data_IF_155486699532
#
_entry.id   IF_155486699532
#
_cell.length_a   1.000
_cell.length_b   1.000
_cell.length_c   1.000
_cell.angle_alpha   90.00
_cell.angle_beta   90.00
_cell.angle_gamma   90.00
#
_symmetry.space_group_name_H-M   'P 1'
#
loop_
_entity.id
_entity.type
_entity.pdbx_description
1 polymer ?
#
# COMPACT_ATOMS: atom_id res chain seq x y z
N UNK A 1 3.71 -63.97 22.91
CA UNK A 1 2.94 -64.09 24.37
C UNK A 1 2.72 -62.62 24.90
N UNK A 2 1.47 -61.91 24.61
CA UNK A 2 0.68 -61.02 25.31
C UNK A 2 1.67 -59.60 25.40
N UNK A 3 0.97 -58.39 24.66
CA UNK A 3 0.80 -57.10 25.44
C UNK A 3 -0.15 -56.80 26.20
N UNK A 4 -0.11 -56.07 27.00
CA UNK A 4 -0.18 -54.45 26.75
C UNK A 4 0.27 -53.43 28.10
N UNK A 5 0.80 -52.40 27.51
CA UNK A 5 0.29 -51.21 27.39
C UNK A 5 0.15 -50.29 28.62
N UNK A 6 0.60 -49.09 28.71
CA UNK A 6 -0.22 -48.45 30.10
C UNK A 6 0.12 -47.02 29.16
N UNK A 7 -1.42 -46.67 29.74
CA UNK A 7 -1.65 -45.28 28.98
C UNK A 7 -1.54 -44.06 29.54
N UNK A 8 -0.89 -43.45 29.62
CA UNK A 8 -1.05 -42.16 30.40
C UNK A 8 -2.05 -41.15 29.92
N UNK A 9 -3.30 -40.94 30.69
CA UNK A 9 -4.35 -39.83 30.47
C UNK A 9 -3.73 -38.31 31.07
N UNK A 10 -4.12 -37.82 30.29
CA UNK A 10 -3.75 -36.43 30.89
C UNK A 10 -5.88 -35.81 30.71
N UNK A 11 -6.06 -35.16 31.35
CA UNK A 11 -7.93 -34.77 31.38
C UNK A 11 -7.39 -33.21 31.31
N UNK A 12 -7.68 -32.29 30.21
CA UNK A 12 -7.73 -31.22 29.93
C UNK A 12 -9.42 -30.58 29.84
N UNK A 13 -9.48 -29.70 31.12
CA UNK A 13 -10.60 -28.81 31.39
C UNK A 13 -11.07 -27.93 30.76
N UNK A 14 -11.96 -28.60 29.74
CA UNK A 14 -12.74 -27.65 28.87
C UNK A 14 -13.68 -26.53 29.64
N UNK A 15 -13.17 -24.70 29.54
CA UNK A 15 -13.98 -24.02 30.24
C UNK A 15 -14.78 -23.66 28.57
N UNK A 16 -16.38 -23.54 28.89
CA UNK A 16 -17.01 -23.53 27.39
C UNK A 16 -17.54 -22.21 27.39
N UNK A 17 -17.15 -21.01 26.71
CA UNK A 17 -17.64 -20.18 26.69
C UNK A 17 -18.66 -20.20 25.36
N UNK A 18 -20.28 -19.80 25.39
CA UNK A 18 -20.66 -19.37 24.50
C UNK A 18 -21.25 -17.88 24.10
N UNK A 19 -21.41 -17.78 22.65
CA UNK A 19 -21.61 -16.71 21.77
C UNK A 19 -23.10 -16.38 22.22
N UNK A 20 -23.48 -15.48 22.23
CA UNK A 20 -24.94 -14.95 22.18
C UNK A 20 -25.08 -14.69 20.96
N UNK A 21 -25.99 -15.20 19.93
CA UNK A 21 -26.89 -14.28 18.35
C UNK A 21 -26.95 -13.84 18.55
N UNK A 22 -27.23 -12.68 18.18
CA UNK A 22 -27.99 -10.93 18.13
C UNK A 22 -28.53 -10.50 16.86
N UNK A 23 -28.90 -11.44 15.86
CA UNK A 23 -29.46 -10.78 14.50
C UNK A 23 -30.75 -9.87 14.21
N UNK A 24 -30.24 -8.75 13.79
CA UNK A 24 -31.58 -7.57 13.71
C UNK A 24 -30.98 -7.27 11.73
N UNK A 25 -31.92 -7.78 11.28
CA UNK A 25 -31.90 -7.32 9.64
C UNK A 25 -33.45 -7.12 8.90
N UNK A 26 -33.98 -6.10 8.99
CA UNK A 26 -34.81 -5.70 8.69
C UNK A 26 -35.75 -4.82 8.10
N UNK A 27 -35.85 -3.61 7.38
CA UNK A 27 -36.50 -3.59 6.11
C UNK A 27 -37.15 -1.66 5.94
N UNK A 28 -36.99 -1.73 4.52
CA UNK A 28 -37.39 -0.11 4.17
C UNK A 28 -38.80 0.48 4.65
N UNK A 29 -39.03 1.65 4.60
CA UNK A 29 -40.32 2.37 3.87
C UNK A 29 -41.60 2.53 4.49
N UNK A 30 -41.86 3.37 5.13
CA UNK A 30 -42.77 4.39 4.50
C UNK A 30 -43.09 5.38 5.86
N UNK A 31 -43.33 6.57 5.12
CA UNK A 31 -44.58 7.48 5.66
C UNK A 31 -44.15 8.66 7.11
N UNK A 32 -44.60 9.72 6.90
CA UNK A 32 -44.74 10.69 7.81
C UNK A 32 -46.54 10.37 8.60
N UNK A 33 -46.36 9.93 10.02
CA UNK A 33 -47.34 11.04 11.08
C UNK A 33 -46.95 11.30 11.88
N UNK A 34 -47.82 12.64 12.46
CA UNK A 34 -47.55 13.36 13.91
C UNK A 34 -48.31 13.11 14.74
N UNK A 35 -48.01 12.70 16.20
CA UNK A 35 -49.66 13.06 16.90
C UNK A 35 -48.21 12.99 18.65
N UNK A 36 -49.27 14.06 19.36
CA UNK A 36 -48.62 14.80 20.95
C UNK A 36 -48.43 13.38 22.05
N UNK A 37 -47.66 13.82 23.07
CA UNK A 37 -47.96 12.82 24.21
C UNK A 37 -48.43 12.95 25.23
N UNK A 38 -49.00 12.00 25.84
CA UNK A 38 -50.18 12.16 26.90
C UNK A 38 -50.03 10.87 28.54
N UNK A 39 -49.07 11.42 29.42
CA UNK A 39 -49.07 10.38 30.38
C UNK A 39 -48.65 9.40 31.44
N UNK A 40 -48.25 9.72 32.55
CA UNK A 40 -47.62 8.67 33.24
C UNK A 40 -48.36 7.64 33.97
N UNK A 41 -47.90 6.96 35.08
CA UNK A 41 -47.34 8.05 35.93
C UNK A 41 -46.26 6.44 36.82
N UNK A 42 -45.02 6.45 37.23
CA UNK A 42 -44.95 6.05 38.46
C UNK A 42 -44.63 4.36 39.11
N UNK A 43 -43.29 3.89 39.50
CA UNK A 43 -43.35 3.84 40.93
C UNK A 43 -41.74 4.00 41.45
N UNK A 44 -41.91 4.38 42.40
CA UNK A 44 -41.13 5.29 43.43
C UNK A 44 -40.46 3.74 44.44
N UNK A 45 -39.10 3.83 44.57
CA UNK A 45 -38.27 3.57 45.74
C UNK A 45 -37.54 4.54 46.41
N UNK A 46 -37.09 5.30 47.73
CA UNK A 46 -36.92 6.21 48.27
C UNK A 46 -35.51 5.32 48.85
N UNK A 47 -34.29 5.64 48.90
CA UNK A 47 -33.36 5.56 50.54
C UNK A 47 -32.48 6.92 50.43
N UNK A 48 -32.65 7.06 52.01
CA UNK A 48 -31.87 8.79 52.19
C UNK A 48 -30.40 9.04 51.88
N UNK A 49 -30.35 10.68 51.77
CA UNK A 49 -28.99 10.96 51.85
C UNK A 49 -28.51 12.42 51.52
N UNK A 50 -28.65 13.79 52.24
CA UNK A 50 -28.07 14.66 52.30
C UNK A 50 -27.48 15.26 53.45
N UNK A 51 -26.71 16.53 53.41
CA UNK A 51 -26.81 17.80 52.26
C UNK A 51 -25.01 17.94 52.00
N UNK A 52 -24.57 18.79 51.93
CA UNK A 52 -24.85 20.45 51.35
C UNK A 52 -24.17 21.28 50.30
N UNK A 53 -24.79 22.40 50.44
CA UNK A 53 -24.81 23.73 50.08
C UNK A 53 -23.70 24.06 48.61
N UNK A 54 -24.90 25.01 47.96
CA UNK A 54 -25.27 26.20 47.12
C UNK A 54 -23.43 26.62 46.73
N UNK A 55 -23.70 27.72 45.71
CA UNK A 55 -24.57 27.84 44.76
C UNK A 55 -24.30 28.81 43.65
N UNK A 56 -25.62 28.84 42.42
CA UNK A 56 -25.60 29.90 41.67
C UNK A 56 -24.54 30.38 40.19
N UNK A 57 -24.16 30.56 39.22
CA UNK A 57 -24.99 31.47 38.19
C UNK A 57 -24.19 30.71 36.87
N UNK A 58 -24.95 31.38 35.71
CA UNK A 58 -26.53 32.17 34.81
C UNK A 58 -26.17 32.13 33.37
N UNK A 59 -27.32 31.74 32.83
CA UNK A 59 -27.77 32.07 31.34
C UNK A 59 -25.97 32.47 30.36
N UNK A 60 -26.66 31.74 29.24
CA UNK A 60 -27.11 32.88 27.83
C UNK A 60 -27.78 31.85 26.82
N UNK A 61 -29.17 32.08 26.28
CA UNK A 61 -29.72 31.57 24.99
C UNK A 61 -29.75 32.69 24.08
N UNK A 62 -29.16 32.09 22.86
CA UNK A 62 -29.54 33.08 21.53
C UNK A 62 -29.95 32.29 20.18
N UNK A 63 -30.96 32.46 19.76
CA UNK A 63 -31.59 32.01 18.25
C UNK A 63 -31.81 32.65 17.11
N UNK A 64 -31.08 32.16 15.67
CA UNK A 64 -31.27 32.65 14.63
C UNK A 64 -31.72 31.24 14.12
N UNK A 65 -32.77 31.01 13.45
CA UNK A 65 -33.35 32.00 12.51
C UNK A 65 -33.04 31.97 11.13
N UNK A 66 -33.31 31.49 9.98
CA UNK A 66 -33.75 30.71 8.97
C UNK A 66 -34.35 32.68 8.20
N UNK A 67 -33.71 32.37 6.80
CA UNK A 67 -34.80 33.60 5.87
C UNK A 67 -34.32 32.97 4.20
N UNK A 68 -35.27 32.90 3.50
CA UNK A 68 -35.42 32.56 2.16
C UNK A 68 -34.54 33.50 0.85
N UNK A 69 -34.51 32.69 -0.08
CA UNK A 69 -34.58 33.23 -1.68
C UNK A 69 -34.06 34.66 -2.35
N UNK A 70 -33.68 34.69 -3.29
CA UNK A 70 -34.64 34.99 -4.80
C UNK A 70 -33.81 34.71 -6.12
N UNK A 71 -34.33 34.50 -6.62
CA UNK A 71 -34.55 35.05 -8.22
C UNK A 71 -33.07 35.09 -9.44
N UNK A 72 -33.06 34.13 -10.34
CA UNK A 72 -32.67 34.90 -12.25
C UNK A 72 -31.45 34.52 -12.11
N UNK A 73 -31.04 34.66 -13.81
CA UNK A 73 -31.94 34.52 -14.76
C UNK A 73 -31.09 33.90 -16.07
N UNK A 74 -31.39 33.11 -16.90
CA UNK A 74 -30.60 32.84 -18.14
C UNK A 74 -30.05 33.90 -19.02
N UNK A 75 -28.73 33.23 -20.02
CA UNK A 75 -29.11 34.04 -21.22
C UNK A 75 -28.21 33.01 -22.16
N UNK A 76 -28.60 32.74 -23.47
CA UNK A 76 -28.03 31.61 -24.78
C UNK A 76 -27.48 32.78 -25.37
N UNK A 77 -26.44 32.69 -26.37
CA UNK A 77 -26.26 32.79 -27.59
C UNK A 77 -25.50 32.59 -29.02
N UNK A 78 -24.84 31.83 -29.10
CA UNK A 78 -23.96 31.97 -30.54
C UNK A 78 -24.81 31.88 -31.80
N UNK A 79 -23.71 33.01 -33.02
CA UNK A 79 -24.22 32.43 -34.23
C UNK A 79 -22.61 32.05 -35.02
N UNK A 80 -23.24 30.90 -35.71
CA UNK A 80 -22.01 31.31 -37.27
C UNK A 80 -22.09 31.37 -38.23
N UNK A 81 -21.02 31.72 -38.76
CA UNK A 81 -20.93 31.18 -39.99
C UNK A 81 -20.49 32.51 -41.43
N UNK A 82 -19.56 31.33 -41.92
CA UNK A 82 -19.25 32.19 -43.50
C UNK A 82 -17.60 32.88 -43.32
N UNK A 83 -16.85 32.78 -44.40
CA UNK A 83 -16.38 31.60 -45.48
C UNK A 83 -15.07 31.17 -45.84
N UNK A 84 -14.52 30.20 -45.90
CA UNK A 84 -14.15 29.11 -47.36
C UNK A 84 -12.93 30.00 -47.80
N UNK A 85 -12.25 29.00 -48.92
CA UNK A 85 -10.32 29.23 -48.68
C UNK A 85 -9.77 29.38 -50.06
N UNK A 86 -8.55 30.27 -49.99
CA UNK A 86 -7.43 29.79 -50.69
C UNK A 86 -6.31 29.37 -50.24
N UNK A 87 -5.73 27.95 -51.01
CA UNK A 87 -4.17 27.92 -50.87
C UNK A 87 -3.20 28.69 -51.79
N UNK A 88 -2.13 28.84 -51.56
CA UNK A 88 -0.90 28.65 -52.58
C UNK A 88 0.31 28.99 -51.51
N UNK A 89 1.04 28.55 -51.02
CA UNK A 89 2.59 29.22 -50.69
C UNK A 89 3.46 28.87 -52.40
N UNK A 90 4.13 29.13 -52.36
CA UNK A 90 5.74 29.55 -52.02
C UNK A 90 6.09 31.34 -52.26
N UNK A 91 7.10 32.11 -52.11
CA UNK A 91 8.76 31.99 -51.67
C UNK A 91 9.10 32.44 -50.61
N UNK A 92 10.26 32.33 -50.40
CA UNK A 92 11.37 32.86 -49.38
C UNK A 92 11.83 34.16 -49.38
N UNK A 93 12.61 34.78 -48.59
CA UNK A 93 13.52 35.78 -48.43
C UNK A 93 13.13 37.02 -47.12
N UNK A 94 13.83 37.38 -46.23
CA UNK A 94 13.54 37.74 -45.45
C UNK A 94 14.63 37.78 -43.76
N UNK A 95 15.57 38.00 -44.23
CA UNK A 95 17.17 38.62 -43.03
C UNK A 95 16.75 37.42 -41.30
N UNK A 96 17.34 37.19 -41.14
CA UNK A 96 18.01 37.29 -39.58
C UNK A 96 19.08 38.28 -39.69
N UNK A 97 18.82 39.60 -39.00
CA UNK A 97 19.11 40.50 -38.64
C UNK A 97 20.15 40.30 -37.10
N UNK A 98 20.90 40.78 -36.44
CA UNK A 98 21.00 41.37 -35.34
C UNK A 98 20.95 39.99 -34.20
N UNK A 99 21.90 38.78 -34.00
CA UNK A 99 22.19 38.28 -32.63
C UNK A 99 23.51 37.98 -32.27
N UNK A 100 24.80 39.49 -32.36
CA UNK A 100 25.88 39.22 -32.47
C UNK A 100 26.46 40.31 -31.90
N UNK A 101 26.33 40.29 -30.64
CA UNK A 101 27.55 41.86 -29.94
C UNK A 101 26.74 41.58 -28.29
N UNK A 102 28.03 42.17 -27.39
CA UNK A 102 27.80 41.90 -26.13
C UNK A 102 27.35 40.79 -25.53
N UNK A 103 28.12 40.34 -24.50
CA UNK A 103 28.39 39.39 -22.96
C UNK A 103 29.60 38.95 -22.62
N UNK A 104 30.69 39.90 -22.33
CA UNK A 104 31.78 39.93 -21.78
C UNK A 104 31.88 40.76 -20.14
N UNK A 105 31.89 40.03 -19.46
CA UNK A 105 32.62 40.21 -18.30
C UNK A 105 31.34 40.37 -17.10
N UNK A 106 30.61 39.57 -16.22
CA UNK A 106 31.17 39.66 -14.87
C UNK A 106 31.20 38.21 -13.97
N UNK A 107 32.16 38.42 -13.55
CA UNK A 107 32.34 37.40 -12.72
C UNK A 107 32.31 37.62 -11.32
N UNK A 108 31.31 37.54 -10.50
CA UNK A 108 30.80 37.87 -8.99
C UNK A 108 30.84 36.82 -8.20
N UNK A 109 32.04 37.06 -7.31
CA UNK A 109 31.78 35.72 -6.30
C UNK A 109 30.52 35.49 -6.01
N UNK A 110 29.87 33.98 -5.19
CA UNK A 110 29.07 34.24 -5.05
C UNK A 110 28.54 34.65 -3.18
N UNK A 111 27.70 35.25 -3.15
CA UNK A 111 27.43 35.50 -1.95
C UNK A 111 26.97 34.42 -1.12
N UNK A 112 27.52 34.66 0.27
CA UNK A 112 26.67 33.08 1.34
C UNK A 112 25.49 33.35 0.98
N UNK A 113 24.53 32.59 0.20
CA UNK A 113 23.30 31.85 0.63
C UNK A 113 23.04 31.45 1.48
N UNK A 114 21.84 32.67 2.19
CA UNK A 114 21.21 32.26 3.31
C UNK A 114 20.55 31.25 3.29
N UNK A 115 20.82 29.71 3.45
CA UNK A 115 19.98 29.00 3.12
C UNK A 115 18.71 28.64 4.81
N UNK A 116 19.30 29.39 5.53
CA UNK A 116 18.68 29.18 6.87
C UNK A 116 17.18 29.63 6.76
N UNK A 117 16.70 30.91 5.98
CA UNK A 117 15.71 31.63 5.81
C UNK A 117 14.20 30.91 5.66
N UNK A 118 14.48 31.01 4.09
CA UNK A 118 13.49 30.01 3.66
C UNK A 118 13.33 28.72 4.08
N UNK A 119 14.48 27.85 4.16
CA UNK A 119 13.80 26.72 5.43
C UNK A 119 13.02 26.89 6.62
N UNK A 120 13.57 27.35 7.73
CA UNK A 120 12.75 28.49 8.64
C UNK A 120 11.67 29.03 8.49
N UNK A 121 10.64 29.64 7.34
CA UNK A 121 9.78 29.74 7.49
C UNK A 121 8.91 28.92 7.00
N UNK A 122 9.06 27.80 5.95
CA UNK A 122 7.90 26.83 5.57
C UNK A 122 8.16 25.59 6.73
N UNK A 123 8.97 25.55 7.50
CA UNK A 123 9.10 24.52 8.78
C UNK A 123 8.35 25.39 10.05
N UNK A 124 8.76 26.49 9.87
CA UNK A 124 7.83 27.32 11.03
C UNK A 124 6.01 27.23 10.79
N UNK A 125 5.71 27.54 9.16
CA UNK A 125 4.20 27.23 8.84
C UNK A 125 3.75 25.93 9.12
N UNK A 126 4.23 24.94 8.96
CA UNK A 126 3.78 23.57 9.43
C UNK A 126 4.40 22.67 10.96
N UNK A 127 5.23 23.82 11.47
CA UNK A 127 5.41 23.45 13.25
C UNK A 127 4.45 24.15 13.75
N UNK A 128 3.93 25.46 13.45
CA UNK A 128 2.83 26.07 14.28
C UNK A 128 1.17 25.79 14.19
N UNK A 129 1.04 25.15 13.11
CA UNK A 129 -0.19 24.70 12.29
C UNK A 129 -0.66 23.50 13.43
N UNK A 130 -2.07 23.60 13.80
CA UNK A 130 -2.58 22.61 15.11
C UNK A 130 -2.52 21.23 14.41
N UNK A 131 -2.41 20.79 13.28
CA UNK A 131 -2.29 19.67 12.51
C UNK A 131 -1.15 19.44 13.13
N UNK A 132 -0.06 20.27 12.47
CA UNK A 132 1.22 19.51 12.71
C UNK A 132 1.39 19.41 14.28
N UNK A 133 1.07 20.36 15.37
CA UNK A 133 1.13 20.14 16.26
C UNK A 133 0.68 18.84 16.88
N UNK A 134 -1.04 18.64 16.43
CA UNK A 134 -1.35 17.61 16.99
C UNK A 134 -0.55 16.60 16.04
N UNK A 135 0.06 16.39 14.87
CA UNK A 135 0.29 15.25 14.84
C UNK A 135 2.29 14.73 15.37
N UNK A 136 2.76 16.13 15.89
CA UNK A 136 4.08 15.50 16.68
C UNK A 136 3.67 15.31 17.98
N UNK A 137 2.21 15.70 18.54
CA UNK A 137 2.55 15.03 19.52
C UNK A 137 1.67 13.69 19.32
N UNK A 138 1.10 13.28 18.89
CA UNK A 138 0.59 11.92 18.28
C UNK A 138 2.17 11.33 18.16
N UNK A 139 2.93 11.34 17.52
CA UNK A 139 4.47 10.68 17.16
C UNK A 139 5.45 11.14 18.33
N UNK A 140 5.44 11.43 19.31
CA UNK A 140 6.04 11.86 19.96
C UNK A 140 5.67 11.29 21.42
N UNK A 141 4.05 11.07 21.45
CA UNK A 141 3.43 10.56 23.03
C UNK A 141 3.76 8.81 22.16
N UNK A 142 3.54 8.42 21.04
CA UNK A 142 3.81 7.04 20.25
C UNK A 142 4.61 6.60 20.47
N UNK A 143 6.22 7.32 20.36
CA UNK A 143 7.24 6.77 20.39
C UNK A 143 7.62 6.80 21.91
N UNK A 144 7.01 7.81 22.73
CA UNK A 144 7.28 7.87 24.51
C UNK A 144 6.73 6.44 25.21
N UNK A 145 5.59 5.74 24.13
CA UNK A 145 4.99 4.92 24.56
C UNK A 145 5.63 3.65 24.57
N UNK A 146 6.11 3.55 23.09
CA UNK A 146 7.07 2.59 22.85
C UNK A 146 7.86 2.27 23.82
N UNK A 147 8.81 3.52 23.99
CA UNK A 147 10.12 3.66 24.90
C UNK A 147 9.91 3.09 26.15
N UNK A 148 8.74 3.25 26.68
CA UNK A 148 8.00 3.10 28.16
C UNK A 148 7.81 1.66 27.74
N UNK A 149 7.19 1.06 27.01
CA UNK A 149 6.99 -0.49 26.43
C UNK A 149 8.24 -1.34 26.40
N UNK A 150 9.42 -0.70 25.95
CA UNK A 150 10.76 -1.25 25.59
C UNK A 150 11.65 -1.04 26.91
N UNK A 151 11.77 -0.43 27.62
CA UNK A 151 12.32 -0.37 29.03
C UNK A 151 11.64 -0.88 29.93
N UNK A 152 10.35 -1.34 29.53
CA UNK A 152 9.78 -2.35 30.67
C UNK A 152 9.88 -3.91 29.89
N UNK A 153 10.25 -4.01 28.73
CA UNK A 153 10.80 -5.28 28.00
C UNK A 153 12.21 -5.67 28.52
N UNK A 154 13.08 -4.63 28.65
CA UNK A 154 14.61 -4.72 29.17
C UNK A 154 14.35 -4.91 30.34
N UNK A 155 13.60 -4.43 31.15
CA UNK A 155 13.42 -4.67 32.96
C UNK A 155 12.65 -6.02 32.96
N UNK A 156 12.57 -6.47 32.22
CA UNK A 156 11.79 -8.10 32.48
C UNK A 156 12.57 -9.11 32.15
N UNK A 157 13.11 -8.51 30.30
CA UNK A 157 14.57 -9.47 30.35
C UNK A 157 15.10 -9.58 31.23
N UNK A 158 15.94 -8.29 31.71
CA UNK A 158 17.06 -8.58 32.77
C UNK A 158 16.76 -9.39 34.07
N UNK A 159 15.53 -9.22 34.88
CA UNK A 159 15.02 -9.96 36.18
C UNK A 159 14.76 -11.48 35.77
N UNK A 160 14.39 -11.59 34.42
CA UNK A 160 14.38 -13.49 33.95
C UNK A 160 15.87 -13.56 33.65
N UNK A 161 17.01 -12.59 33.78
CA UNK A 161 18.20 -12.92 32.90
C UNK A 161 18.63 -13.68 31.47
N UNK A 162 17.35 -13.05 31.04
CA UNK A 162 16.98 -13.41 29.37
C UNK A 162 18.28 -12.41 28.59
N UNK A 163 18.20 -11.13 29.24
CA UNK A 163 19.28 -10.34 28.56
C UNK A 163 21.31 -10.86 28.70
N UNK A 164 20.91 -11.55 29.93
CA UNK A 164 22.12 -12.23 30.06
C UNK A 164 22.52 -13.21 29.34
N UNK A 165 21.03 -14.01 28.42
CA UNK A 165 21.37 -15.42 27.66
C UNK A 165 21.74 -14.82 26.31
N UNK A 166 20.93 -13.41 25.57
CA UNK A 166 20.94 -12.72 24.90
C UNK A 166 23.06 -12.36 24.13
N UNK A 167 23.30 -11.83 25.88
CA UNK A 167 24.21 -11.14 25.19
C UNK A 167 25.74 -12.49 25.32
N UNK A 168 25.24 -13.68 25.63
CA UNK A 168 25.96 -14.81 25.52
C UNK A 168 25.63 -15.58 24.51
N UNK A 169 24.67 -15.17 23.10
CA UNK A 169 24.75 -15.50 21.69
C UNK A 169 25.96 -15.26 21.36
N UNK A 170 27.15 -15.94 21.03
CA UNK A 170 28.62 -15.72 21.08
C UNK A 170 28.87 -15.22 19.48
N UNK A 171 27.91 -15.34 18.41
CA UNK A 171 28.21 -14.35 17.02
C UNK A 171 26.66 -14.04 17.44
N UNK A 172 26.29 -12.85 16.44
CA UNK A 172 25.67 -12.42 16.00
C UNK A 172 25.08 -13.37 14.49
N UNK A 173 24.09 -13.95 14.06
CA UNK A 173 24.16 -14.21 12.32
C UNK A 173 24.77 -13.28 11.57
N UNK A 174 25.77 -13.90 11.13
CA UNK A 174 26.43 -13.43 9.56
C UNK A 174 25.97 -12.69 8.97
N UNK A 175 26.58 -11.55 8.99
CA UNK A 175 25.24 -10.59 7.72
C UNK A 175 25.04 -11.49 6.45
N UNK A 176 23.69 -11.77 6.13
CA UNK A 176 23.53 -12.19 4.96
C UNK A 176 24.07 -11.62 3.94
N UNK A 177 25.05 -12.14 2.86
CA UNK A 177 25.74 -11.92 1.78
C UNK A 177 24.73 -11.72 0.90
N UNK A 178 24.21 -11.04 0.58
CA UNK A 178 23.15 -10.87 -0.86
C UNK A 178 24.27 -10.13 -2.31
N UNK A 179 24.21 -11.14 -3.10
CA UNK A 179 24.60 -11.47 -4.45
C UNK A 179 24.62 -10.11 -4.97
N UNK A 180 25.13 -9.78 -6.25
CA UNK A 180 25.06 -8.52 -6.83
C UNK A 180 23.95 -8.99 -8.12
N UNK A 181 23.69 -7.64 -7.93
CA UNK A 181 21.78 -8.01 -9.08
C UNK A 181 22.54 -7.99 -10.77
N UNK A 182 21.34 -8.71 -10.93
CA UNK A 182 21.98 -9.13 -12.61
C UNK A 182 21.48 -7.61 -13.26
N UNK A 183 21.95 -7.44 -14.46
CA UNK A 183 21.84 -6.45 -15.64
C UNK A 183 20.05 -6.55 -15.64
N UNK A 184 19.43 -5.46 -15.61
CA UNK A 184 17.86 -5.04 -16.06
C UNK A 184 17.99 -5.65 -17.41
N UNK A 185 16.82 -6.43 -17.28
CA UNK A 185 15.88 -6.57 -18.41
C UNK A 185 15.03 -5.32 -19.06
N UNK A 186 15.73 -4.34 -19.77
CA UNK A 186 14.84 -3.33 -19.80
C UNK A 186 13.87 -3.61 -20.78
N UNK A 187 13.55 -4.97 -21.70
CA UNK A 187 12.57 -4.98 -22.40
C UNK A 187 10.68 -5.62 -21.43
N UNK A 188 11.89 -6.38 -20.27
CA UNK A 188 10.47 -7.06 -19.41
C UNK A 188 10.48 -5.91 -18.62
N UNK A 189 11.03 -5.05 -18.22
CA UNK A 189 11.18 -3.61 -16.86
C UNK A 189 9.86 -2.80 -18.07
N UNK A 190 10.05 -2.31 -19.47
CA UNK A 190 9.07 -1.35 -20.30
C UNK A 190 7.52 -2.22 -20.03
N UNK A 191 7.37 -3.78 -20.20
CA UNK A 191 6.63 -4.35 -19.99
C UNK A 191 5.90 -4.55 -18.70
N UNK A 192 6.39 -4.38 -17.48
CA UNK A 192 6.13 -4.75 -16.49
C UNK A 192 4.99 -2.72 -16.47
N UNK A 193 5.68 -1.77 -16.70
CA UNK A 193 5.06 -0.75 -16.54
C UNK A 193 3.59 -0.23 -17.38
N UNK A 194 4.18 -0.81 -18.67
CA UNK A 194 2.62 -1.16 -19.67
C UNK A 194 1.42 -1.97 -19.41
N UNK A 195 1.93 -2.88 -18.30
CA UNK A 195 0.83 -3.79 -17.72
C UNK A 195 -0.02 -3.17 -16.73
N UNK A 196 1.21 -2.36 -15.43
CA UNK A 196 0.93 -1.79 -14.89
C UNK A 196 -0.15 -0.33 -14.94
N UNK A 197 0.42 0.46 -15.92
CA UNK A 197 -1.05 1.47 -16.79
C UNK A 197 -2.23 0.76 -17.43
N UNK A 198 -2.33 -0.20 -18.08
CA UNK A 198 -3.36 -0.36 -18.32
C UNK A 198 -3.88 -1.43 -17.36
N UNK A 199 -3.55 -1.86 -15.76
CA UNK A 199 -4.12 -2.42 -14.58
C UNK A 199 -4.94 -1.25 -14.46
N UNK A 200 -4.24 0.25 -13.89
CA UNK A 200 -4.51 0.84 -13.44
C UNK A 200 -5.70 1.58 -14.32
N UNK A 201 -5.84 1.92 -15.36
CA UNK A 201 -6.65 2.41 -16.55
C UNK A 201 -7.91 1.91 -16.00
N UNK A 202 -7.50 0.58 -16.66
CA UNK A 202 -9.14 -0.42 -16.16
C UNK A 202 -9.54 -0.38 -15.04
N UNK A 203 -8.74 -0.69 -13.53
CA UNK A 203 -9.45 -0.19 -12.19
C UNK A 203 -9.45 1.02 -11.91
N UNK A 204 -9.44 2.21 -13.15
CA UNK A 204 -10.11 3.47 -12.12
C UNK A 204 -11.55 3.59 -12.30
N UNK A 205 -11.96 3.96 -11.17
CA UNK A 205 -13.45 3.94 -10.84
C UNK A 205 -14.19 5.27 -12.24
N UNK A 206 -15.02 4.55 -13.07
CA UNK A 206 -15.89 5.37 -13.92
C UNK A 206 -15.35 5.46 -15.35
N UNK A 207 -14.52 4.27 -15.56
CA UNK A 207 -13.32 3.81 -16.90
C UNK A 207 -13.43 5.27 -17.58
N UNK A 208 -13.07 6.45 -16.87
CA UNK A 208 -13.04 7.71 -17.92
C UNK A 208 -11.71 8.17 -18.07
N UNK A 209 -10.95 7.24 -17.31
CA UNK A 209 -9.66 8.35 -17.29
C UNK A 209 -8.74 7.81 -18.82
N UNK A 210 -8.25 8.74 -19.42
CA UNK A 210 -7.91 8.90 -20.71
C UNK A 210 -6.00 8.18 -20.50
N UNK A 211 -5.60 7.34 -21.39
CA UNK A 211 -4.07 7.29 -21.20
C UNK A 211 -2.82 8.81 -21.00
N UNK A 212 -3.53 9.96 -22.01
CA UNK A 212 -2.93 11.00 -22.16
C UNK A 212 -2.72 11.74 -20.82
N UNK A 213 -3.84 11.83 -19.78
CA UNK A 213 -4.55 12.14 -18.70
C UNK A 213 -3.70 11.57 -17.57
N UNK A 214 -3.24 10.81 -17.54
CA UNK A 214 -2.32 9.27 -17.26
C UNK A 214 -0.96 9.93 -17.15
N UNK A 215 -0.55 9.77 -18.59
CA UNK A 215 1.04 9.95 -18.72
C UNK A 215 1.73 11.86 -18.56
N UNK A 216 0.41 12.68 -18.66
CA UNK A 216 0.70 13.69 -18.05
C UNK A 216 1.06 14.14 -16.38
N UNK A 217 0.38 13.29 -16.10
CA UNK A 217 0.51 13.13 -14.30
C UNK A 217 1.95 12.47 -14.10
N UNK A 218 2.31 11.11 -14.90
CA UNK A 218 3.45 10.49 -14.55
C UNK A 218 4.77 11.52 -15.23
N UNK A 219 4.56 12.27 -15.72
CA UNK A 219 5.66 13.34 -16.50
C UNK A 219 5.57 14.40 -15.36
N UNK A 220 4.67 14.61 -14.88
CA UNK A 220 4.44 15.90 -13.97
C UNK A 220 5.24 15.63 -12.67
N UNK A 221 4.72 14.38 -12.42
CA UNK A 221 5.30 13.45 -10.62
C UNK A 221 6.76 13.26 -11.21
N UNK A 222 7.51 12.84 -12.28
CA UNK A 222 8.86 12.59 -12.92
C UNK A 222 9.60 13.64 -12.95
N UNK A 223 9.04 14.98 -13.81
CA UNK A 223 9.86 16.31 -13.45
C UNK A 223 10.12 16.79 -11.69
N UNK A 224 9.21 17.09 -11.35
CA UNK A 224 8.87 17.40 -10.02
C UNK A 224 10.03 16.25 -8.68
N UNK A 225 9.68 15.29 -8.98
CA UNK A 225 10.71 14.34 -8.05
C UNK A 225 12.33 14.29 -8.93
N UNK A 226 12.64 14.57 -10.05
CA UNK A 226 13.76 13.93 -10.95
C UNK A 226 14.84 14.66 -10.06
N UNK A 227 15.16 15.72 -9.08
CA UNK A 227 16.37 16.43 -8.85
C UNK A 227 16.30 15.82 -7.39
N UNK A 228 15.46 15.13 -7.03
CA UNK A 228 15.68 14.54 -5.31
C UNK A 228 16.50 13.49 -6.06
N UNK A 229 15.98 12.54 -6.56
CA UNK A 229 16.79 11.31 -7.13
C UNK A 229 18.37 11.36 -7.78
N UNK A 230 18.21 12.71 -8.34
CA UNK A 230 20.00 13.29 -8.69
C UNK A 230 20.39 13.09 -7.82
N UNK A 231 19.61 13.66 -6.68
CA UNK A 231 21.06 14.10 -5.43
C UNK A 231 21.20 12.99 -4.80
N UNK A 232 20.26 12.02 -4.76
CA UNK A 232 20.36 10.45 -4.52
C UNK A 232 21.54 9.23 -4.75
N UNK A 233 22.11 10.13 -6.03
CA UNK A 233 23.03 9.37 -6.77
C UNK A 233 22.31 8.65 -8.45
N UNK A 234 21.05 8.90 -8.63
CA UNK A 234 20.69 8.15 -10.03
C UNK A 234 21.02 9.11 -11.17
N UNK A 235 22.15 8.81 -11.98
CA UNK A 235 22.29 9.35 -13.05
C UNK A 235 21.16 8.54 -14.26
N UNK A 236 20.48 9.79 -15.08
CA UNK A 236 19.68 10.17 -15.83
C UNK A 236 20.67 9.86 -17.30
N UNK A 237 20.53 8.72 -18.62
CA UNK A 237 20.83 8.80 -19.71
C UNK A 237 20.18 10.44 -20.41
N UNK A 238 19.40 10.94 -20.07
CA UNK A 238 18.85 12.13 -20.54
C UNK A 238 17.77 13.27 -19.87
N UNK A 239 18.40 14.14 -19.06
CA UNK A 239 17.72 14.57 -18.00
C UNK A 239 16.09 15.44 -18.82
N UNK A 240 16.32 15.64 -20.34
CA UNK A 240 15.19 15.66 -20.78
C UNK A 240 13.87 14.91 -20.64
N UNK A 241 14.06 13.42 -20.72
CA UNK A 241 13.50 11.99 -20.63
C UNK A 241 13.74 11.27 -19.78
N UNK A 242 13.38 11.94 -18.13
CA UNK A 242 13.79 11.07 -17.37
C UNK A 242 12.90 9.28 -17.23
N UNK A 243 12.08 9.30 -17.42
CA UNK A 243 11.66 8.28 -17.94
C UNK A 243 11.91 7.12 -18.66
N UNK A 244 13.21 7.39 -19.19
CA UNK A 244 14.16 6.42 -20.26
C UNK A 244 14.97 5.53 -19.19
N UNK A 245 15.28 4.28 -19.24
CA UNK A 245 16.15 3.52 -18.14
C UNK A 245 17.30 2.88 -18.42
N UNK A 246 18.13 2.39 -18.59
CA UNK A 246 18.79 1.31 -18.65
C UNK A 246 19.32 0.06 -17.19
N UNK A 247 19.06 0.70 -16.48
CA UNK A 247 19.95 0.56 -14.93
C UNK A 247 18.65 0.56 -13.67
N UNK A 248 18.80 -0.52 -13.29
CA UNK A 248 18.11 -0.51 -12.01
C UNK A 248 17.76 0.85 -10.76
N UNK A 249 18.40 1.74 -10.85
CA UNK A 249 18.12 2.93 -10.34
C UNK A 249 16.99 4.05 -11.36
N UNK A 250 17.47 4.03 -11.95
CA UNK A 250 16.52 4.38 -13.02
C UNK A 250 15.04 3.89 -13.71
N UNK A 251 15.01 2.55 -13.41
CA UNK A 251 14.02 2.12 -13.33
C UNK A 251 13.24 1.97 -12.16
N UNK A 252 13.75 1.99 -10.85
CA UNK A 252 13.20 2.55 -9.56
C UNK A 252 12.46 4.36 -9.64
N UNK A 253 12.95 4.87 -10.25
CA UNK A 253 12.58 6.22 -10.39
C UNK A 253 11.58 6.05 -11.13
N UNK A 254 11.18 5.77 -12.55
CA UNK A 254 10.45 5.80 -13.26
C UNK A 254 9.19 4.77 -12.66
N UNK A 255 9.01 3.22 -12.01
CA UNK A 255 8.41 3.27 -11.41
C UNK A 255 7.14 3.83 -10.04
N UNK A 256 8.58 4.26 -9.76
CA UNK A 256 7.75 5.25 -8.48
C UNK A 256 7.10 6.39 -8.94
N UNK A 257 7.32 7.15 -10.03
CA UNK A 257 6.65 8.00 -10.92
C UNK A 257 5.46 7.63 -11.14
N UNK A 258 5.44 6.25 -11.99
CA UNK A 258 4.01 5.85 -12.35
C UNK A 258 3.54 5.72 -10.82
N UNK A 259 3.47 5.00 -10.37
CA UNK A 259 2.90 4.34 -8.83
C UNK A 259 1.99 5.72 -7.89
N UNK A 260 3.26 6.78 -8.31
CA UNK A 260 2.65 8.26 -7.44
C UNK A 260 1.72 8.84 -8.34
N UNK A 261 2.13 9.14 -9.44
CA UNK A 261 0.84 9.44 -10.47
C UNK A 261 -0.42 8.52 -10.24
N UNK A 262 -0.36 7.38 -10.36
CA UNK A 262 -1.48 6.57 -9.75
C UNK A 262 -2.29 6.88 -8.75
N UNK A 263 -1.90 7.50 -7.60
CA UNK A 263 -2.27 7.31 -6.16
C UNK A 263 -2.76 9.23 -6.45
N UNK A 264 -2.11 10.01 -6.92
CA UNK A 264 -2.32 11.31 -6.80
C UNK A 264 -3.70 11.54 -7.68
N UNK A 265 -3.83 10.61 -8.95
CA UNK A 265 -5.24 10.70 -9.45
C UNK A 265 -6.59 10.36 -8.95
N UNK A 266 -6.49 8.81 -8.09
CA UNK A 266 -7.13 8.22 -7.29
C UNK A 266 -8.03 9.37 -6.18
N UNK A 267 -6.55 10.38 -5.78
CA UNK A 267 -6.76 11.17 -4.77
C UNK A 267 -8.07 12.50 -5.49
N UNK A 268 -7.44 13.09 -6.56
CA UNK A 268 -8.17 13.85 -7.18
C UNK A 268 -9.52 13.19 -7.43
N UNK A 269 -9.85 12.01 -7.61
CA UNK A 269 -11.10 11.79 -8.14
C UNK A 269 -11.93 11.53 -6.72
N UNK A 270 -11.46 11.26 -5.57
CA UNK A 270 -12.16 11.00 -4.17
C UNK A 270 -12.59 12.41 -3.63
N UNK A 271 -11.54 13.71 -4.07
CA UNK A 271 -12.56 14.69 -3.99
C UNK A 271 -13.55 15.37 -4.81
N UNK A 272 -12.96 14.71 -6.24
CA UNK A 272 -14.21 15.51 -6.97
C UNK A 272 -15.62 14.31 -6.90
N UNK A 273 -15.68 13.23 -5.83
CA UNK A 273 -16.84 12.33 -5.96
C UNK A 273 -17.31 12.11 -4.71
N UNK A 274 -18.41 13.46 -4.82
CA UNK A 274 -19.17 13.17 -3.48
C UNK A 274 -20.44 12.23 -3.47
N UNK A 275 -20.17 11.33 -4.06
CA UNK A 275 -21.09 9.81 -4.70
C UNK A 275 -21.35 8.98 -3.63
N UNK A 276 -22.01 8.58 -3.30
CA UNK A 276 -22.26 7.03 -2.50
C UNK A 276 -22.11 5.96 -3.65
N UNK A 277 -21.48 5.58 -5.06
CA UNK A 277 -21.53 5.12 -5.70
C UNK A 277 -19.79 4.61 -6.21
N UNK A 278 -18.78 5.45 -5.42
CA UNK A 278 -17.51 5.19 -5.96
C UNK A 278 -17.27 3.80 -5.18
N UNK A 279 -16.61 3.20 -6.11
CA UNK A 279 -15.74 1.69 -5.67
C UNK A 279 -15.02 2.37 -4.28
N UNK A 280 -14.71 0.98 -3.50
CA UNK A 280 -13.97 1.71 -2.26
C UNK A 280 -12.97 1.08 -2.74
N UNK A 281 -11.97 1.89 -2.17
CA UNK A 281 -10.09 1.89 -2.84
C UNK A 281 -9.88 0.58 -2.18
N UNK A 282 -10.06 0.11 -1.69
CA UNK A 282 -9.92 -1.36 -1.28
C UNK A 282 -10.12 -2.08 -2.24
N UNK A 283 -11.21 -2.04 -3.35
CA UNK A 283 -11.57 -2.99 -4.61
C UNK A 283 -10.89 -2.38 -5.71
N UNK A 284 -10.55 -1.25 -5.82
CA UNK A 284 -10.15 -0.72 -6.84
C UNK A 284 -8.57 -1.60 -6.92
N UNK A 285 -7.92 -1.23 -5.47
CA UNK A 285 -6.45 -1.87 -5.06
C UNK A 285 -6.41 -3.36 -5.62
N UNK A 286 -8.02 -4.34 -5.36
CA UNK A 286 -7.55 -5.72 -5.59
C UNK A 286 -7.85 -5.79 -6.63
N UNK A 287 -8.85 -5.52 -7.52
CA UNK A 287 -8.72 -4.72 -9.14
C UNK A 287 -7.53 -5.28 -10.32
N UNK A 288 -6.74 -4.17 -9.26
CA UNK A 288 -5.33 -3.88 -9.73
C UNK A 288 -4.26 -4.69 -9.53
N UNK A 289 -3.74 -5.24 -8.56
CA UNK A 289 -3.40 -6.35 -8.04
C UNK A 289 -3.28 -7.84 -9.04
N UNK A 290 -4.52 -7.76 -8.35
CA UNK A 290 -5.20 -9.24 -9.12
C UNK A 290 -4.70 -9.02 -10.56
N UNK A 291 -5.41 -8.08 -10.92
CA UNK A 291 -4.78 -7.91 -12.71
C UNK A 291 -3.85 -7.83 -13.40
N UNK A 292 -2.55 -7.27 -12.78
CA UNK A 292 -1.18 -6.85 -12.86
C UNK A 292 -0.06 -8.45 -12.36
N UNK A 293 -0.80 -9.15 -11.25
CA UNK A 293 -0.56 -10.71 -10.77
C UNK A 293 -0.66 -11.53 -12.43
N UNK A 294 -1.92 -11.73 -12.42
CA UNK A 294 -2.32 -12.53 -13.97
C UNK A 294 -1.81 -12.23 -15.29
N UNK A 295 -1.56 -10.97 -15.48
CA UNK A 295 -0.97 -10.27 -16.89
C UNK A 295 0.40 -10.83 -16.81
N UNK A 296 1.26 -10.71 -16.09
CA UNK A 296 2.53 -11.10 -15.61
C UNK A 296 3.13 -12.86 -15.52
N UNK A 297 1.79 -13.27 -14.97
CA UNK A 297 2.24 -14.70 -14.84
C UNK A 297 1.83 -15.57 -16.85
N UNK A 298 0.72 -14.50 -17.40
CA UNK A 298 1.10 -15.24 -18.22
C UNK A 298 2.12 -14.70 -19.96
N UNK A 299 2.43 -13.25 -19.51
CA UNK A 299 3.10 -12.65 -19.70
C UNK A 299 5.30 -13.37 -19.86
N UNK A 300 5.04 -13.40 -18.78
CA UNK A 300 6.23 -14.58 -18.19
C UNK A 300 6.23 -15.89 -18.19
N UNK A 301 5.42 -16.46 -19.27
CA UNK A 301 4.82 -17.64 -19.26
C UNK A 301 5.00 -18.92 -17.67
N UNK A 302 4.75 -18.40 -16.69
CA UNK A 302 5.04 -18.77 -15.65
C UNK A 302 3.77 -19.74 -15.22
N UNK A 303 3.93 -21.27 -16.22
CA UNK A 303 3.15 -22.30 -16.42
C UNK A 303 3.67 -23.55 -15.47
N UNK A 304 3.28 -24.25 -14.90
CA UNK A 304 3.54 -25.70 -14.87
C UNK A 304 2.23 -26.81 -15.00
N UNK A 305 3.02 -28.31 -15.31
CA UNK A 305 2.04 -29.17 -15.46
C UNK A 305 2.31 -30.20 -14.30
N UNK A 306 1.64 -29.83 -13.20
CA UNK A 306 1.53 -30.63 -12.18
C UNK A 306 0.36 -30.84 -11.70
N UNK A 307 0.19 -32.49 -11.29
CA UNK A 307 -1.14 -32.63 -11.11
C UNK A 307 -1.72 -32.42 -9.59
N UNK A 308 -0.78 -32.22 -8.81
CA UNK A 308 -1.25 -31.73 -7.61
C UNK A 308 -1.56 -30.08 -7.28
N UNK A 309 -2.64 -29.41 -7.09
CA UNK A 309 -2.44 -28.21 -6.98
C UNK A 309 -1.48 -27.42 -6.10
N UNK A 310 -1.11 -28.13 -4.94
CA UNK A 310 -0.10 -26.91 -4.05
C UNK A 310 1.50 -27.40 -4.79
N UNK A 311 1.54 -28.54 -5.21
CA UNK A 311 2.89 -28.55 -5.96
C UNK A 311 3.10 -27.98 -7.39
N UNK A 312 2.12 -27.79 -8.20
CA UNK A 312 1.77 -26.39 -8.92
C UNK A 312 2.20 -24.95 -8.50
N UNK A 313 1.95 -24.96 -7.58
CA UNK A 313 2.10 -23.19 -6.95
C UNK A 313 3.02 -23.17 -6.45
N UNK A 314 4.13 -24.36 -5.37
CA UNK A 314 5.06 -24.40 -5.37
C UNK A 314 6.52 -24.23 -6.43
N UNK A 315 6.31 -24.82 -7.48
CA UNK A 315 6.68 -25.11 -8.85
C UNK A 315 6.45 -23.43 -9.71
N UNK A 316 5.55 -22.48 -9.68
CA UNK A 316 5.15 -21.78 -10.52
C UNK A 316 6.18 -20.18 -9.38
N UNK A 317 5.96 -20.64 -7.98
CA UNK A 317 6.95 -19.83 -7.38
C UNK A 317 8.41 -20.30 -7.83
N UNK A 318 9.15 -21.18 -7.59
CA UNK A 318 10.65 -21.96 -8.41
C UNK A 318 10.43 -20.79 -9.42
N UNK A 319 9.96 -20.97 -10.47
CA UNK A 319 10.04 -20.43 -11.82
C UNK A 319 9.76 -18.66 -11.62
N UNK A 320 9.02 -17.86 -10.78
CA UNK A 320 8.96 -16.63 -10.55
C UNK A 320 10.13 -16.39 -9.81
N UNK A 321 10.57 -16.86 -8.88
CA UNK A 321 12.38 -16.82 -8.46
C UNK A 321 13.50 -16.56 -9.19
N UNK A 322 13.19 -17.58 -10.05
CA UNK A 322 14.40 -17.67 -11.23
C UNK A 322 14.02 -16.37 -12.23
N UNK A 323 12.51 -16.56 -12.64
CA UNK A 323 12.25 -14.85 -13.58
C UNK A 323 12.79 -13.32 -12.95
N UNK A 324 12.73 -13.52 -11.56
CA UNK A 324 12.64 -11.80 -11.00
C UNK A 324 14.01 -12.05 -11.06
N UNK A 325 15.40 -12.96 -10.89
CA UNK A 325 16.78 -12.95 -11.27
C UNK A 325 16.67 -12.67 -12.80
N UNK A 326 16.52 -13.49 -13.49
CA UNK A 326 16.69 -13.40 -14.66
C UNK A 326 16.37 -12.03 -15.24
N UNK A 327 15.50 -11.72 -15.02
CA UNK A 327 15.38 -9.95 -15.34
C UNK A 327 15.91 -9.06 -14.77
N UNK A 328 16.90 -9.42 -13.51
CA UNK A 328 17.71 -8.43 -12.56
C UNK A 328 16.66 -7.66 -11.89
N UNK A 329 15.49 -8.23 -11.52
CA UNK A 329 14.49 -7.55 -10.45
C UNK A 329 14.59 -7.90 -9.00
N UNK A 330 15.35 -8.87 -8.86
CA UNK A 330 15.69 -8.97 -7.71
C UNK A 330 17.41 -9.70 -7.49
N UNK A 331 18.18 -9.87 -6.57
CA UNK A 331 19.59 -10.43 -6.21
C UNK A 331 19.42 -11.62 -5.92
N UNK A 332 18.21 -12.25 -5.02
CA UNK A 332 18.26 -13.37 -4.51
C UNK A 332 16.57 -13.19 -4.43
N UNK A 333 16.22 -14.47 -4.69
CA UNK A 333 14.96 -15.16 -4.17
C UNK A 333 14.38 -16.35 -3.31
N UNK A 334 14.21 -16.73 -2.47
CA UNK A 334 14.48 -17.57 -1.38
C UNK A 334 12.96 -18.60 -1.48
N UNK A 335 12.11 -18.91 -2.02
CA UNK A 335 10.92 -19.69 -1.21
C UNK A 335 11.33 -20.34 0.25
N UNK A 336 10.74 -20.04 0.80
CA UNK A 336 10.75 -21.25 2.04
C UNK A 336 10.70 -23.40 1.99
N UNK A 337 11.30 -23.57 2.44
CA UNK A 337 11.22 -25.19 2.07
C UNK A 337 9.79 -25.62 1.95
N UNK A 338 9.58 -26.60 1.12
CA UNK A 338 8.40 -26.85 0.53
C UNK A 338 7.36 -27.45 1.62
N UNK A 339 6.53 -27.26 1.65
CA UNK A 339 5.37 -27.10 3.05
C UNK A 339 5.24 -29.03 2.84
N UNK A 340 5.09 -29.65 4.02
CA UNK A 340 5.31 -31.08 4.24
C UNK A 340 3.71 -31.71 3.35
N UNK A 341 3.47 -32.82 3.16
CA UNK A 341 2.19 -33.37 2.61
C UNK A 341 1.37 -33.71 3.52
N UNK A 342 1.61 -33.58 4.66
CA UNK A 342 0.90 -33.66 5.84
C UNK A 342 0.04 -32.33 6.28
N UNK A 343 0.70 -31.12 6.40
CA UNK A 343 0.47 -30.22 6.87
C UNK A 343 -0.72 -29.65 5.78
N UNK A 344 -0.32 -30.26 4.61
CA UNK A 344 -1.58 -29.78 3.70
C UNK A 344 -2.54 -30.56 3.66
N UNK A 345 -2.42 -31.70 3.92
CA UNK A 345 -3.48 -32.98 3.90
C UNK A 345 -4.44 -32.43 5.14
N UNK A 346 -3.87 -31.80 6.14
CA UNK A 346 -4.48 -31.40 7.65
C UNK A 346 -5.32 -30.08 7.26
N UNK A 347 -4.77 -29.45 6.41
CA UNK A 347 -5.27 -27.82 6.10
C UNK A 347 -6.66 -28.35 5.02
N UNK A 348 -5.82 -29.30 3.86
CA UNK A 348 -7.52 -29.65 3.10
C UNK A 348 -8.27 -30.15 4.11
N UNK A 349 -8.07 -31.32 4.80
CA UNK A 349 -9.73 -31.63 5.88
C UNK A 349 -9.96 -30.67 6.93
N UNK A 350 -9.48 -29.63 7.00
CA UNK A 350 -10.09 -29.06 7.82
C UNK A 350 -9.10 -28.81 9.32
N UNK A 351 -8.53 -29.24 9.76
CA UNK A 351 -7.60 -29.81 10.75
C UNK A 351 -6.65 -28.43 11.58
N UNK A 352 -6.30 -27.87 10.57
CA UNK A 352 -5.15 -27.03 10.33
C UNK A 352 -6.27 -25.75 10.01
N UNK A 353 -6.48 -24.50 10.64
CA UNK A 353 -7.34 -23.38 10.05
C UNK A 353 -6.22 -22.23 9.14
N UNK A 354 -5.69 -22.33 9.44
CA UNK A 354 -4.48 -21.23 8.80
C UNK A 354 -3.16 -22.16 8.11
N UNK A 355 -2.72 -22.30 6.64
CA UNK A 355 -1.66 -22.52 6.16
C UNK A 355 -0.21 -21.94 5.57
N UNK A 356 0.59 -21.62 6.40
CA UNK A 356 1.31 -20.06 5.93
C UNK A 356 2.93 -20.66 5.10
N UNK A 357 3.69 -19.74 4.71
CA UNK A 357 4.61 -20.32 3.56
C UNK A 357 5.15 -18.75 3.21
N UNK A 358 6.68 -19.05 3.14
CA UNK A 358 7.47 -17.23 2.92
C UNK A 358 8.20 -17.43 1.62
N UNK A 359 8.41 -16.24 1.31
CA UNK A 359 9.35 -16.21 -0.05
C UNK A 359 10.04 -14.52 0.77
N UNK A 360 11.56 -14.91 0.85
CA UNK A 360 12.56 -13.99 0.75
C UNK A 360 12.83 -13.42 -0.59
N UNK A 361 12.86 -12.05 -0.48
CA UNK A 361 13.32 -11.50 -1.84
C UNK A 361 13.89 -10.55 -1.80
N UNK A 362 15.74 -10.71 -2.13
CA UNK A 362 16.85 -9.94 -1.31
C UNK A 362 17.35 -9.03 -2.57
N UNK A 363 17.14 -7.58 -2.34
CA UNK A 363 17.76 -6.92 -3.29
C UNK A 363 16.71 -6.73 -4.74
N UNK A 364 15.22 -6.18 -3.88
CA UNK A 364 14.36 -6.00 -4.68
C UNK A 364 14.69 -4.79 -5.47
N UNK A 365 14.43 -4.51 -6.80
CA UNK A 365 14.94 -3.05 -7.47
C UNK A 365 14.22 -2.06 -7.56
N UNK A 366 12.57 -2.61 -6.67
CA UNK A 366 11.57 -1.48 -6.83
C UNK A 366 11.50 -1.28 -4.98
N UNK A 367 12.06 -1.80 -4.36
CA UNK A 367 12.46 -1.61 -3.05
C UNK A 367 12.25 -0.32 -2.39
N UNK A 368 12.95 0.80 -3.14
CA UNK A 368 12.82 1.92 -2.48
C UNK A 368 12.14 2.74 -2.96
N UNK A 369 11.05 2.22 -4.45
CA UNK A 369 9.90 3.16 -4.60
C UNK A 369 8.60 2.36 -4.01
N UNK A 370 8.58 1.36 -3.16
CA UNK A 370 7.70 0.87 -2.40
C UNK A 370 7.88 1.33 -1.08
N UNK A 371 8.95 1.58 -0.44
CA UNK A 371 9.39 2.54 1.15
C UNK A 371 8.45 3.89 0.74
N UNK A 372 9.55 4.60 -0.49
CA UNK A 372 8.78 6.06 -0.33
C UNK A 372 7.19 6.22 -0.56
N UNK A 373 6.55 4.95 -0.85
CA UNK A 373 5.14 5.14 -1.11
C UNK A 373 4.47 4.99 0.04
N UNK A 374 4.49 4.23 0.74
CA UNK A 374 4.05 3.33 1.40
C UNK A 374 4.50 4.57 3.10
N UNK A 375 5.38 5.14 3.39
CA UNK A 375 5.81 6.34 3.97
C UNK A 375 4.83 7.57 3.53
N UNK A 376 4.66 8.10 2.50
CA UNK A 376 3.45 8.87 2.13
C UNK A 376 2.15 8.60 2.22
N UNK A 377 1.89 7.29 3.16
CA UNK A 377 0.52 6.88 2.85
C UNK A 377 -0.54 6.02 2.02
N UNK A 378 0.49 6.08 0.87
CA UNK A 378 0.14 5.11 -0.46
C UNK A 378 -0.03 3.34 0.13
N UNK A 379 -1.14 3.19 -0.87
CA UNK A 379 -1.92 1.60 -0.90
C UNK A 379 -1.68 1.02 -1.53
N UNK A 380 -1.35 1.71 -3.17
CA UNK A 380 -0.82 0.98 -4.01
C UNK A 380 0.82 1.20 -4.71
N UNK A 381 1.13 0.33 -4.73
CA UNK A 381 3.22 0.10 -4.54
C UNK A 381 3.45 -1.02 -5.40
N UNK A 382 4.72 -0.98 -5.58
CA UNK A 382 5.34 -1.70 -6.66
C UNK A 382 5.65 -3.15 -6.57
N UNK A 383 5.16 -3.84 -5.50
CA UNK A 383 4.97 -5.71 -4.90
C UNK A 383 5.03 -6.04 -5.60
N UNK A 384 5.83 -6.58 -6.86
CA UNK A 384 5.57 -6.91 -8.12
C UNK A 384 5.29 -8.77 -7.83
N UNK A 385 6.20 -9.07 -6.80
CA UNK A 385 6.28 -10.42 -6.16
C UNK A 385 5.10 -10.72 -5.46
N UNK A 386 4.86 -9.73 -5.19
CA UNK A 386 3.39 -10.15 -3.81
C UNK A 386 2.23 -10.42 -4.61
N UNK A 387 2.18 -9.48 -5.54
CA UNK A 387 0.82 -9.40 -7.23
C UNK A 387 1.01 -10.89 -7.94
N UNK A 388 2.05 -11.67 -8.11
CA UNK A 388 1.84 -12.77 -8.70
C UNK A 388 2.20 -13.93 -8.02
N UNK A 389 2.32 -13.73 -6.74
CA UNK A 389 2.49 -14.64 -5.69
C UNK A 389 0.92 -14.91 -5.20
N UNK A 390 -0.01 -13.83 -5.16
CA UNK A 390 -1.48 -13.76 -4.66
C UNK A 390 -1.91 -14.64 -5.61
N UNK A 391 -2.15 -14.36 -7.10
CA UNK A 391 -2.22 -14.81 -8.23
C UNK A 391 -2.40 -16.64 -7.85
N UNK A 392 -1.23 -16.79 -8.31
CA UNK A 392 -0.54 -18.23 -8.33
C UNK A 392 -1.60 -19.20 -7.03
N UNK A 393 -1.77 -18.64 -5.89
CA UNK A 393 -2.01 -19.39 -4.87
C UNK A 393 -3.77 -19.26 -5.10
N UNK A 394 -3.97 -18.21 -5.75
CA UNK A 394 -5.72 -17.79 -6.20
C UNK A 394 -5.90 -18.93 -7.31
N UNK A 395 -5.02 -18.94 -8.19
CA UNK A 395 -5.23 -19.69 -9.37
C UNK A 395 -5.87 -21.36 -8.74
N UNK A 396 -4.55 -21.59 -7.56
CA UNK A 396 -4.61 -23.29 -6.89
C UNK A 396 -6.00 -23.42 -6.90
N UNK A 397 -5.95 -22.27 -5.36
CA UNK A 397 -7.78 -22.38 -4.46
C UNK A 397 -9.00 -22.80 -5.79
N UNK A 398 -9.57 -21.97 -6.43
CA UNK A 398 -10.27 -21.83 -7.95
C UNK A 398 -10.38 -23.24 -8.30
N UNK A 399 -9.08 -24.23 -8.89
CA UNK A 399 -9.07 -25.07 -9.52
C UNK A 399 -9.04 -26.69 -8.39
N UNK A 400 -8.67 -26.09 -7.19
CA UNK A 400 -9.09 -27.15 -6.37
C UNK A 400 -10.54 -27.27 -5.96
N UNK A 401 -11.21 -26.06 -5.75
CA UNK A 401 -12.89 -25.68 -5.71
C UNK A 401 -13.68 -26.71 -6.65
N UNK A 402 -13.13 -26.67 -7.78
CA UNK A 402 -13.85 -26.74 -9.20
C UNK A 402 -13.98 -28.12 -9.46
N UNK A 403 -13.11 -29.35 -9.30
CA UNK A 403 -12.84 -30.33 -9.20
C UNK A 403 -14.48 -31.14 -8.92
N UNK A 404 -15.42 -31.64 -9.40
CA UNK A 404 -16.43 -32.62 -9.11
C UNK A 404 -16.46 -33.95 -8.38
N UNK A 405 -15.91 -34.07 -7.35
CA UNK A 405 -15.55 -34.97 -5.76
C UNK A 405 -14.49 -34.55 -5.98
N UNK A 406 -13.56 -33.98 -5.57
CA UNK A 406 -12.40 -33.25 -5.00
C UNK A 406 -11.97 -33.43 -3.39
N UNK A 407 -11.41 -33.90 -2.94
CA UNK A 407 -11.26 -33.99 -1.49
C UNK A 407 -11.51 -32.50 -0.80
N UNK A 408 -12.32 -33.22 0.29
CA UNK A 408 -13.37 -32.60 0.65
C UNK A 408 -12.79 -31.45 1.50
N UNK A 409 -13.01 -30.36 1.93
CA UNK A 409 -12.21 -29.18 2.83
C UNK A 409 -12.12 -27.92 2.12
N UNK A 410 -11.39 -27.36 1.80
CA UNK A 410 -11.06 -26.54 1.23
C UNK A 410 -12.63 -25.70 0.51
N UNK A 411 -12.88 -24.72 1.45
CA UNK A 411 -14.35 -24.41 1.29
C UNK A 411 -14.24 -22.91 0.33
N UNK A 412 -15.40 -22.81 -0.14
CA UNK A 412 -15.79 -21.41 -1.32
C UNK A 412 -15.35 -20.09 -0.69
N UNK A 413 -14.67 -19.96 0.40
CA UNK A 413 -14.44 -19.25 1.73
C UNK A 413 -13.07 -19.08 2.10
N UNK A 414 -12.16 -20.38 1.39
CA UNK A 414 -10.77 -20.03 1.25
C UNK A 414 -9.86 -18.99 0.87
N UNK A 415 -9.13 -18.36 1.49
CA UNK A 415 -9.01 -17.01 1.11
C UNK A 415 -7.10 -17.06 1.23
N UNK A 416 -7.00 -16.31 0.00
CA UNK A 416 -4.95 -15.77 -0.08
C UNK A 416 -5.14 -14.65 0.49
N UNK A 417 -3.69 -14.73 1.07
CA UNK A 417 -3.02 -13.39 1.96
C UNK A 417 -2.14 -13.44 1.72
N UNK A 418 -1.43 -12.30 1.25
CA UNK A 418 0.08 -12.01 0.74
C UNK A 418 0.56 -10.77 1.94
N UNK A 419 1.18 -11.04 2.55
CA UNK A 419 1.86 -9.71 3.38
C UNK A 419 3.10 -9.53 3.52
N UNK A 420 3.59 -8.34 3.13
CA UNK A 420 5.01 -8.04 2.81
C UNK A 420 5.57 -7.60 4.50
N UNK A 421 7.12 -8.06 4.22
CA UNK A 421 7.71 -7.57 5.49
C UNK A 421 9.22 -6.86 4.98
N UNK A 422 9.87 -5.64 5.88
CA UNK A 422 11.23 -5.66 5.43
C UNK A 422 11.80 -5.85 6.38
N UNK A 423 12.81 -6.67 6.25
CA UNK A 423 14.17 -6.87 6.74
C UNK A 423 15.28 -5.92 6.68
N UNK A 424 16.19 -5.53 7.35
CA UNK A 424 17.53 -5.35 7.58
C UNK A 424 18.58 -6.32 7.71
N UNK A 425 19.42 -7.09 7.00
CA UNK A 425 20.32 -7.99 7.28
C UNK A 425 21.40 -7.74 7.62
N UNK A 426 21.53 -6.90 8.18
CA UNK A 426 22.63 -6.82 9.07
C UNK A 426 22.45 -6.67 10.91
N UNK A 427 21.03 -6.94 10.62
CA UNK A 427 20.43 -6.91 12.23
C UNK A 427 20.35 -5.87 13.08
N UNK A 428 20.95 -4.82 12.50
CA UNK A 428 20.68 -3.39 13.30
C UNK A 428 19.58 -3.24 14.44
N UNK A 429 20.11 -3.24 15.56
CA UNK A 429 18.66 -2.60 16.54
C UNK A 429 18.49 -0.92 16.12
N UNK A 430 19.63 -0.51 15.65
CA UNK A 430 20.02 1.17 15.60
C UNK A 430 18.74 1.92 14.52
N UNK A 431 17.76 2.27 14.55
CA UNK A 431 16.56 2.92 13.18
C UNK A 431 17.34 3.57 13.00
N UNK A 432 18.30 4.54 13.05
CA UNK A 432 19.26 5.15 12.09
C UNK A 432 19.89 4.72 10.96
N UNK A 433 20.13 3.94 10.72
CA UNK A 433 21.10 2.73 10.43
C UNK A 433 20.04 1.67 9.88
N UNK A 434 18.86 1.57 10.05
CA UNK A 434 18.30 0.45 9.36
C UNK A 434 17.91 0.69 7.82
N UNK A 435 18.14 -0.18 6.89
CA UNK A 435 18.56 -0.74 5.82
C UNK A 435 17.50 -1.62 5.17
N UNK A 436 16.16 -1.29 5.27
CA UNK A 436 15.55 -2.63 4.18
C UNK A 436 16.15 -3.33 2.76
N UNK A 437 17.08 -4.34 3.11
CA UNK A 437 17.67 -5.35 2.06
C UNK A 437 16.73 -6.28 1.31
N UNK A 438 16.22 -7.28 2.30
CA UNK A 438 14.87 -8.52 2.29
C UNK A 438 13.80 -7.73 1.97
N UNK A 439 12.72 -8.36 1.37
CA UNK A 439 10.95 -8.14 1.40
C UNK A 439 10.88 -9.45 1.49
N UNK A 440 10.55 -10.03 2.84
CA UNK A 440 9.46 -11.43 3.12
C UNK A 440 8.35 -11.51 3.00
N UNK A 441 7.46 -11.65 2.29
CA UNK A 441 6.50 -12.42 1.80
C UNK A 441 5.51 -13.48 1.87
N UNK A 442 4.97 -13.38 2.90
CA UNK A 442 4.21 -14.57 3.97
C UNK A 442 2.95 -14.80 3.08
N UNK A 443 2.68 -15.55 2.49
CA UNK A 443 1.37 -15.86 2.27
C UNK A 443 0.54 -16.77 2.92
N UNK A 444 -0.47 -16.68 3.38
CA UNK A 444 -1.35 -17.31 3.99
C UNK A 444 -2.59 -17.54 3.26
N UNK A 445 -2.69 -18.94 3.81
CA UNK A 445 -4.35 -19.64 3.10
C UNK A 445 -5.05 -20.12 4.76
N UNK A 446 -5.74 -19.00 4.91
CA UNK A 446 -6.99 -18.77 5.62
C UNK A 446 -8.41 -20.07 4.75
N UNK A 447 -8.95 -20.94 6.09
CA UNK A 447 -10.31 -21.23 5.67
C UNK A 447 -11.05 -20.80 6.78
N UNK A 448 -12.31 -19.74 6.19
CA UNK A 448 -13.53 -18.95 6.70
C UNK A 448 -14.28 -20.08 7.63
#
# INVERSE_FOLDING_TARGET
MKIPWSYVVVVAAAVRWRPCQGLVVFGRCLSKTIVTPINGPTHEMNISGRPDTCPRNSRSSVVYSNKDALCGTNNNLVPWAKSLPLLFHPTEFGAILAAVLASCLLITPPLPAHAGEVGAKITKAVTTSDLGIIVRQSVVKGAQIMDKIDGQWERLSDNLGLGAERSKQSARPKAKVIPELQPLDVAAANRLLQISDMAFLRAYPGGSLSNNKLQQEVDGVAKMVQVSFQRSGVAFVDPARPLEFETGPQFNFAVYSHYKAYSNLLLEQQQSQNSKDSKSFATIRADFERFVGQALLNEWKIKETSSSPLTRALQQTDTLATKLRDFGFAAFVDPSPPIDSEDWQDFLEGDVPELNWNVAVDGDITLNAQILLQEQGYRIYPNIARFVLQQIFQDVLAQATAQPGGVGGISSATKVSVMDYYFDTDYTSDPDKFEAKEVLLSVSLENE
#
